data_IF_160852017247
#
_entry.id   IF_160852017247
#
_cell.length_a   1.000
_cell.length_b   1.000
_cell.length_c   1.000
_cell.angle_alpha   90.00
_cell.angle_beta   90.00
_cell.angle_gamma   90.00
#
_symmetry.space_group_name_H-M   'P 1'
#
loop_
_entity.id
_entity.type
_entity.pdbx_description
1 polymer ?
#
# COMPACT_ATOMS: atom_id res chain seq x y z
N UNK A 1 8.87 -5.56 -18.42
CA UNK A 1 8.08 -6.55 -19.48
C UNK A 1 7.25 -7.20 -19.32
N UNK A 2 6.07 -6.63 -18.93
CA UNK A 2 5.18 -8.15 -18.64
C UNK A 2 4.68 -8.55 -19.96
N UNK A 3 3.99 -9.89 -20.42
CA UNK A 3 3.88 -10.23 -21.61
C UNK A 3 2.60 -9.66 -21.94
N UNK A 4 2.12 -9.87 -23.17
CA UNK A 4 0.85 -9.88 -23.59
C UNK A 4 0.01 -10.98 -23.67
N UNK A 5 -0.89 -10.56 -23.60
CA UNK A 5 -2.51 -11.72 -23.56
C UNK A 5 -2.93 -12.33 -24.56
N UNK A 6 -2.42 -13.62 -25.05
CA UNK A 6 -2.49 -14.20 -26.08
C UNK A 6 -4.24 -14.72 -25.52
N UNK A 7 -5.08 -14.84 -26.07
CA UNK A 7 -6.73 -15.04 -25.92
C UNK A 7 -6.62 -16.72 -24.89
N UNK A 8 -7.49 -16.84 -24.01
CA UNK A 8 -7.63 -18.07 -23.12
C UNK A 8 -8.41 -19.07 -23.55
N UNK A 9 -8.24 -20.03 -23.41
CA UNK A 9 -8.90 -21.22 -23.26
C UNK A 9 -9.31 -21.75 -22.14
N UNK A 10 -10.73 -22.86 -22.27
CA UNK A 10 -11.60 -22.65 -21.20
C UNK A 10 -10.88 -23.69 -19.77
N UNK A 11 -9.33 -24.19 -20.02
CA UNK A 11 -8.69 -24.77 -19.51
C UNK A 11 -7.47 -23.67 -18.58
N UNK A 12 -7.80 -22.35 -18.79
CA UNK A 12 -6.59 -22.00 -18.56
C UNK A 12 -7.70 -20.75 -17.21
N UNK A 13 -8.54 -21.19 -16.64
CA UNK A 13 -10.11 -20.77 -15.78
C UNK A 13 -9.70 -20.72 -14.10
N UNK A 14 -9.15 -22.24 -14.18
CA UNK A 14 -9.19 -22.80 -12.98
C UNK A 14 -7.62 -22.28 -12.27
N UNK A 15 -6.26 -21.71 -12.44
CA UNK A 15 -5.46 -21.37 -11.76
C UNK A 15 -5.82 -19.65 -10.74
N UNK A 16 -5.66 -19.94 -9.81
CA UNK A 16 -5.90 -18.50 -8.97
C UNK A 16 -4.89 -17.52 -9.46
N UNK A 17 -5.44 -16.05 -9.45
CA UNK A 17 -4.62 -15.12 -9.98
C UNK A 17 -4.61 -13.86 -8.74
N UNK A 18 -3.70 -13.16 -8.77
CA UNK A 18 -4.12 -12.09 -7.89
C UNK A 18 -5.14 -11.24 -7.83
N UNK A 19 -5.91 -10.82 -7.11
CA UNK A 19 -7.33 -9.82 -7.08
C UNK A 19 -6.87 -8.63 -8.12
N UNK A 20 -7.09 -8.72 -9.16
CA UNK A 20 -6.79 -7.47 -10.56
C UNK A 20 -8.15 -6.24 -10.03
N UNK A 21 -7.18 -4.80 -9.14
CA UNK A 21 -7.93 -3.88 -8.55
C UNK A 21 -9.29 -3.63 -7.58
N UNK A 22 -8.40 -4.73 -6.52
CA UNK A 22 -9.26 -5.37 -5.84
C UNK A 22 -11.17 -5.69 -6.09
N UNK A 23 -11.12 -6.07 -7.50
CA UNK A 23 -12.47 -6.61 -7.76
C UNK A 23 -13.34 -5.24 -8.34
N UNK A 24 -12.66 -4.13 -8.36
CA UNK A 24 -13.33 -2.73 -8.90
C UNK A 24 -12.89 -2.60 -9.68
N UNK A 25 -14.66 -2.74 -10.86
CA UNK A 25 -14.96 -2.56 -12.05
C UNK A 25 -14.98 -1.22 -12.37
N UNK A 26 -14.84 0.14 -11.52
CA UNK A 26 -14.64 1.16 -11.79
C UNK A 26 -12.55 1.80 -11.66
N UNK A 27 -12.16 0.73 -10.88
CA UNK A 27 -10.56 1.06 -10.88
C UNK A 27 -10.21 0.67 -12.42
N UNK A 28 -10.76 -0.37 -12.65
CA UNK A 28 -10.26 -1.51 -13.80
C UNK A 28 -10.59 -0.46 -14.85
N UNK A 29 -11.85 0.06 -15.10
CA UNK A 29 -12.23 0.82 -16.78
C UNK A 29 -11.66 2.27 -16.10
N UNK A 30 -11.49 2.82 -15.19
CA UNK A 30 -10.46 3.97 -14.81
C UNK A 30 -8.96 3.98 -15.64
N UNK A 31 -8.34 2.60 -15.15
CA UNK A 31 -7.58 2.06 -16.01
C UNK A 31 -7.13 2.30 -17.69
N UNK A 32 -8.31 1.57 -17.94
CA UNK A 32 -8.53 1.39 -19.43
C UNK A 32 -8.96 2.68 -20.41
N UNK A 33 -9.93 3.39 -18.95
CA UNK A 33 -9.86 4.97 -20.22
C UNK A 33 -8.76 6.07 -20.19
N UNK A 34 -8.30 5.83 -18.95
CA UNK A 34 -6.95 6.61 -18.83
C UNK A 34 -5.45 6.43 -19.85
N UNK A 35 -5.59 4.99 -20.12
CA UNK A 35 -4.88 4.85 -21.49
C UNK A 35 -5.58 5.01 -23.31
N UNK A 36 -6.47 5.33 -23.08
CA UNK A 36 -7.28 5.81 -23.91
C UNK A 36 -6.99 7.46 -24.18
N UNK A 37 -6.76 8.12 -22.97
CA UNK A 37 -6.83 9.77 -22.78
C UNK A 37 -7.93 10.07 -22.57
N UNK A 38 -9.10 9.20 -22.43
CA UNK A 38 -10.38 10.44 -22.24
C UNK A 38 -10.41 10.43 -20.81
N UNK A 39 -10.01 11.76 -20.45
CA UNK A 39 -10.03 12.37 -19.28
C UNK A 39 -11.15 12.41 -18.93
N UNK A 40 -12.37 13.27 -20.04
CA UNK A 40 -14.11 13.19 -18.83
C UNK A 40 -14.17 11.83 -18.19
N UNK A 41 -14.30 11.15 -18.68
CA UNK A 41 -14.45 9.31 -18.47
C UNK A 41 -13.92 9.38 -16.76
N UNK A 42 -12.06 9.51 -17.15
CA UNK A 42 -11.80 9.36 -15.72
C UNK A 42 -11.79 10.23 -14.86
N UNK A 43 -11.88 11.56 -15.49
CA UNK A 43 -12.48 12.66 -13.95
C UNK A 43 -14.09 12.35 -13.25
N UNK A 44 -15.04 11.54 -14.16
CA UNK A 44 -16.13 11.31 -13.77
C UNK A 44 -15.93 10.10 -12.33
N UNK A 45 -14.70 9.03 -12.83
CA UNK A 45 -14.48 8.33 -11.54
C UNK A 45 -13.93 8.69 -10.44
N UNK A 46 -13.04 9.60 -10.27
CA UNK A 46 -11.96 10.16 -9.70
C UNK A 46 -12.99 11.20 -8.62
N UNK A 47 -13.91 11.42 -9.22
CA UNK A 47 -14.28 13.18 -8.42
C UNK A 47 -15.41 11.79 -7.93
N UNK A 48 -15.14 10.49 -7.31
CA UNK A 48 -15.99 9.77 -6.59
C UNK A 48 -15.91 10.57 -4.40
N UNK A 49 -17.16 10.47 -4.21
CA UNK A 49 -17.55 11.27 -2.76
C UNK A 49 -17.44 10.61 -2.05
N UNK A 50 -16.96 8.67 -2.29
CA UNK A 50 -16.54 7.79 -1.30
C UNK A 50 -14.44 8.19 -0.73
N UNK A 51 -13.88 8.59 0.16
CA UNK A 51 -12.85 8.64 0.13
C UNK A 51 -11.63 7.84 -0.40
N UNK A 52 -12.17 6.53 0.48
CA UNK A 52 -11.04 5.08 0.37
C UNK A 52 -11.61 4.91 -1.01
N UNK A 53 -12.71 5.15 -1.80
CA UNK A 53 -12.30 4.57 -3.64
C UNK A 53 -11.69 6.05 -4.09
N UNK A 54 -11.42 7.32 -3.60
CA UNK A 54 -10.57 8.10 -4.51
C UNK A 54 -9.20 8.22 -4.24
N UNK A 55 -8.81 7.35 -3.37
CA UNK A 55 -7.56 7.43 -2.90
C UNK A 55 -7.12 6.56 -2.99
N UNK A 56 -7.74 4.91 -3.48
CA UNK A 56 -7.55 4.23 -4.59
C UNK A 56 -7.24 4.81 -6.15
N UNK A 57 -8.42 5.17 -6.33
CA UNK A 57 -8.32 5.79 -7.68
C UNK A 57 -7.44 6.60 -8.18
N UNK A 58 -6.79 7.77 -7.18
CA UNK A 58 -5.56 8.83 -7.27
C UNK A 58 -4.24 7.48 -8.05
N UNK A 59 -4.21 6.41 -6.84
CA UNK A 59 -3.13 5.68 -7.36
C UNK A 59 -3.05 4.78 -7.94
N UNK A 60 -4.05 3.93 -8.53
CA UNK A 60 -4.74 3.44 -10.06
C UNK A 60 -4.24 4.28 -10.87
N UNK A 61 -4.57 5.73 -10.99
CA UNK A 61 -4.34 6.34 -12.21
C UNK A 61 -2.68 6.96 -12.23
N UNK A 62 -2.66 7.30 -11.05
CA UNK A 62 -1.38 7.72 -10.89
C UNK A 62 -0.06 6.53 -11.40
N UNK A 63 -0.04 4.92 -11.21
CA UNK A 63 0.03 4.28 -11.63
C UNK A 63 0.06 3.60 -13.05
N UNK A 64 -0.91 4.29 -13.77
CA UNK A 64 -1.68 3.93 -15.14
C UNK A 64 -0.36 4.49 -16.07
N UNK A 65 0.48 3.54 -16.43
CA UNK A 65 1.64 4.10 -17.43
C UNK A 65 1.06 4.73 -18.95
N UNK A 66 2.05 5.80 -19.49
CA UNK A 66 1.95 6.89 -20.17
C UNK A 66 0.94 7.95 -19.83
N UNK A 67 0.30 8.23 -18.60
CA UNK A 67 -0.34 9.34 -17.78
C UNK A 67 0.57 10.66 -18.48
N UNK A 68 1.85 10.57 -18.22
CA UNK A 68 2.96 11.82 -18.19
C UNK A 68 2.72 12.29 -19.21
N UNK A 69 2.46 11.47 -20.72
CA UNK A 69 2.94 11.97 -22.37
C UNK A 69 1.45 12.95 -22.28
N UNK A 70 0.42 13.03 -21.22
CA UNK A 70 -0.96 13.64 -21.82
C UNK A 70 -1.78 14.35 -20.47
N UNK A 71 -1.21 14.09 -19.64
CA UNK A 71 -2.17 14.94 -18.83
C UNK A 71 -1.36 16.20 -18.13
N UNK A 72 -0.78 17.28 -18.93
CA UNK A 72 -0.23 18.34 -18.72
C UNK A 72 -1.64 18.98 -20.10
N UNK A 73 -2.65 18.16 -20.92
CA UNK A 73 -3.51 18.89 -21.84
C UNK A 73 -4.87 18.98 -20.75
N UNK A 74 -5.09 18.16 -19.91
CA UNK A 74 -5.97 18.56 -18.84
C UNK A 74 -6.01 19.72 -18.00
N UNK A 75 -4.62 19.53 -17.31
CA UNK A 75 -4.03 20.42 -16.76
C UNK A 75 -4.16 22.04 -17.15
N UNK A 76 -3.93 22.41 -18.36
CA UNK A 76 -4.44 23.71 -19.25
C UNK A 76 -5.31 24.17 -19.24
N UNK A 77 -6.14 22.97 -19.84
CA UNK A 77 -7.99 22.86 -20.24
C UNK A 77 -8.82 23.30 -18.95
N UNK A 78 -8.39 22.71 -17.49
CA UNK A 78 -9.26 23.37 -16.78
C UNK A 78 -8.00 23.75 -15.64
N UNK A 79 -8.02 25.04 -15.66
CA UNK A 79 -6.89 25.58 -14.88
C UNK A 79 -7.43 25.55 -12.86
N UNK A 80 -8.74 26.00 -13.15
CA UNK A 80 -9.35 25.76 -12.23
C UNK A 80 -9.82 24.43 -10.85
N UNK A 81 -9.27 23.41 -11.76
CA UNK A 81 -9.16 21.96 -11.25
C UNK A 81 -7.80 21.69 -10.74
N UNK A 82 -8.00 21.01 -8.98
CA UNK A 82 -6.48 20.83 -8.58
C UNK A 82 -6.38 19.12 -9.25
N UNK A 83 -7.45 18.16 -9.82
CA UNK A 83 -7.25 16.79 -9.91
C UNK A 83 -5.98 16.80 -10.94
N UNK A 84 -6.22 16.94 -12.28
CA UNK A 84 -5.26 16.85 -12.60
C UNK A 84 -3.38 16.77 -12.36
N UNK A 85 -3.70 18.48 -11.33
CA UNK A 85 -2.50 18.16 -11.06
C UNK A 85 -2.24 17.09 -9.57
N UNK A 86 -2.94 17.12 -9.30
CA UNK A 86 -2.86 15.90 -8.54
C UNK A 86 -2.52 14.65 -9.17
N UNK A 87 -2.88 14.14 -10.02
CA UNK A 87 -2.69 12.81 -10.41
C UNK A 87 -0.88 13.14 -11.60
N UNK A 88 -0.89 14.54 -11.75
CA UNK A 88 0.20 14.35 -12.26
C UNK A 88 1.77 14.34 -11.26
N UNK A 89 1.20 15.08 -9.92
CA UNK A 89 2.08 14.91 -8.56
C UNK A 89 2.20 13.57 -8.52
N UNK A 90 1.15 12.79 -8.15
CA UNK A 90 1.53 11.88 -7.78
C UNK A 90 1.80 10.43 -8.64
N UNK A 91 2.09 10.57 -10.28
CA UNK A 91 2.49 9.66 -11.14
C UNK A 91 3.58 10.04 -11.10
N UNK A 92 4.26 11.18 -10.93
CA UNK A 92 5.91 11.65 -10.50
C UNK A 92 6.62 10.83 -8.89
N UNK A 93 5.48 11.08 -8.29
CA UNK A 93 5.96 10.35 -7.02
C UNK A 93 6.37 8.76 -7.28
N UNK A 94 4.77 8.00 -7.25
CA UNK A 94 4.78 6.88 -8.09
C UNK A 94 6.28 6.30 -8.92
N UNK A 95 6.67 6.99 -9.91
CA UNK A 95 7.40 6.78 -11.17
C UNK A 95 8.68 6.84 -10.57
N UNK A 96 9.10 7.56 -9.28
CA UNK A 96 10.08 7.80 -8.69
C UNK A 96 10.62 6.33 -7.96
N UNK A 97 9.67 5.26 -7.28
CA UNK A 97 9.57 3.78 -6.59
C UNK A 97 10.20 3.11 -8.15
N UNK A 98 10.08 3.07 -8.83
CA UNK A 98 9.81 2.32 -9.83
C UNK A 98 11.32 2.59 -10.69
N UNK A 99 12.52 3.69 -10.62
CA UNK A 99 13.85 3.74 -10.50
C UNK A 99 14.66 3.11 -9.60
N UNK A 100 15.86 2.66 -10.44
CA UNK A 100 16.37 1.80 -9.75
C UNK A 100 17.15 2.23 -8.57
N UNK A 101 17.61 1.89 -7.62
CA UNK A 101 17.89 2.68 -5.71
C UNK A 101 16.85 3.23 -5.60
N UNK A 102 15.29 3.37 -5.46
CA UNK A 102 14.80 3.71 -4.26
C UNK A 102 14.03 2.83 -3.86
N UNK A 103 14.37 1.47 -3.70
CA UNK A 103 14.35 0.95 -2.50
C UNK A 103 15.50 0.76 -1.37
N UNK A 104 16.54 1.41 -1.49
CA UNK A 104 17.54 1.47 -0.74
C UNK A 104 18.10 0.41 -0.72
N UNK A 105 18.28 -0.64 -2.01
CA UNK A 105 18.97 -1.80 -2.66
C UNK A 105 20.31 -1.64 -2.88
N UNK A 106 20.81 -0.39 -2.94
CA UNK A 106 22.09 -0.04 -2.75
C UNK A 106 22.68 0.09 -4.96
N UNK A 107 21.42 0.33 -5.57
CA UNK A 107 21.34 -0.22 -6.81
C UNK A 107 21.83 1.19 -8.14
N UNK A 108 21.52 2.38 -7.53
CA UNK A 108 21.29 3.33 -8.03
C UNK A 108 22.40 4.33 -8.21
N UNK A 109 22.73 4.44 -9.51
CA UNK A 109 23.94 5.39 -9.95
C UNK A 109 23.84 6.88 -9.34
N UNK A 110 24.75 8.05 -9.21
CA UNK A 110 24.23 9.46 -8.95
C UNK A 110 23.73 10.13 -9.56
N UNK A 111 23.43 9.51 -11.14
CA UNK A 111 22.22 10.12 -12.36
C UNK A 111 20.96 9.59 -11.89
N UNK A 112 20.76 8.40 -11.55
CA UNK A 112 19.49 8.24 -11.15
C UNK A 112 18.81 8.87 -10.07
N UNK A 113 19.89 9.04 -8.98
CA UNK A 113 19.64 9.75 -7.73
C UNK A 113 19.45 10.87 -7.86
N UNK A 114 20.22 11.71 -9.16
CA UNK A 114 19.63 13.49 -9.66
C UNK A 114 18.10 13.66 -10.31
N UNK A 115 17.94 12.07 -11.02
CA UNK A 115 16.78 12.66 -11.63
C UNK A 115 15.85 12.30 -10.87
N UNK A 116 15.52 11.04 -9.71
CA UNK A 116 14.67 10.98 -9.17
C UNK A 116 14.35 12.24 -7.92
N UNK A 117 15.93 12.97 -7.27
CA UNK A 117 15.67 14.21 -7.27
C UNK A 117 14.27 15.00 -7.33
N UNK A 118 15.22 14.99 -8.92
CA UNK A 118 14.59 16.43 -9.48
C UNK A 118 13.11 16.38 -9.68
N UNK A 119 12.74 14.83 -9.93
CA UNK A 119 11.53 14.42 -10.17
C UNK A 119 10.49 14.61 -8.69
N UNK A 120 11.32 13.91 -7.72
CA UNK A 120 10.21 14.66 -6.61
C UNK A 120 10.03 15.93 -5.95
N UNK A 121 11.21 16.64 -6.27
CA UNK A 121 11.18 18.28 -5.91
C UNK A 121 10.19 18.94 -7.03
N UNK A 122 9.92 18.26 -8.23
CA UNK A 122 8.86 18.74 -9.11
C UNK A 122 7.15 18.62 -8.52
N UNK A 123 7.36 17.42 -7.89
CA UNK A 123 5.92 16.63 -7.43
C UNK A 123 5.48 17.26 -6.06
N UNK A 124 6.57 17.52 -5.09
CA UNK A 124 6.43 18.81 -4.24
C UNK A 124 5.96 19.74 -4.72
N UNK A 125 6.19 20.77 -5.22
CA UNK A 125 5.90 21.99 -5.64
C UNK A 125 4.72 21.72 -6.83
N UNK A 126 4.01 20.64 -7.43
CA UNK A 126 2.47 21.01 -7.38
C UNK A 126 1.88 20.07 -6.83
N UNK A 127 2.13 19.56 -5.62
CA UNK A 127 1.35 19.12 -4.50
C UNK A 127 1.22 20.31 -3.47
N UNK A 128 1.94 21.04 -3.57
CA UNK A 128 1.81 22.52 -2.73
C UNK A 128 0.97 23.60 -3.40
N UNK A 129 1.32 23.31 -4.71
CA UNK A 129 0.02 23.80 -5.64
C UNK A 129 -1.68 23.67 -5.66
N UNK A 130 -1.54 22.02 -5.43
CA UNK A 130 -3.12 21.19 -5.01
C UNK A 130 -3.14 21.72 -3.40
N UNK A 131 -2.20 22.29 -2.61
CA UNK A 131 -2.79 21.89 -1.00
C UNK A 131 -3.30 23.43 -1.29
N UNK A 132 -2.63 24.55 -1.66
CA UNK A 132 -3.07 26.25 -1.84
C UNK A 132 -4.04 26.30 -1.97
N UNK A 133 -4.93 25.82 -2.73
CA UNK A 133 -6.19 25.35 -3.24
C UNK A 133 -7.27 24.97 -2.86
N UNK A 134 -6.88 23.55 -2.38
CA UNK A 134 -7.44 22.40 -1.69
C UNK A 134 -6.74 21.83 -0.68
N UNK A 135 -6.58 22.85 0.94
CA UNK A 135 -6.02 22.16 1.65
C UNK A 135 -6.50 21.03 2.57
N UNK A 136 -7.98 20.78 2.45
CA UNK A 136 -8.38 19.61 2.90
C UNK A 136 -8.33 18.54 2.19
N UNK A 137 -7.58 18.51 1.16
CA UNK A 137 -7.27 17.15 -0.10
C UNK A 137 -6.14 16.36 0.85
N UNK A 138 -6.56 15.05 1.26
CA UNK A 138 -6.05 14.35 2.25
C UNK A 138 -5.12 13.47 1.15
N UNK A 139 -5.30 13.14 0.06
CA UNK A 139 -4.46 12.45 -0.84
C UNK A 139 -3.04 13.43 -1.40
N UNK A 140 -3.35 14.29 -1.52
CA UNK A 140 -2.14 15.51 -1.85
C UNK A 140 -1.19 15.29 -0.69
N UNK A 141 -1.79 15.32 0.72
CA UNK A 141 -0.81 15.10 1.87
C UNK A 141 -0.07 14.00 2.26
N UNK A 142 -0.81 13.23 1.95
CA UNK A 142 -0.25 11.24 2.04
C UNK A 142 0.70 11.19 0.97
N UNK A 143 0.75 11.73 -0.21
CA UNK A 143 1.85 11.75 -1.32
C UNK A 143 2.90 12.50 -0.90
N UNK A 144 2.58 14.18 -0.40
CA UNK A 144 3.53 14.28 0.61
C UNK A 144 4.21 13.67 1.36
N UNK A 145 3.41 13.12 2.03
CA UNK A 145 4.62 12.15 3.44
C UNK A 145 5.03 11.17 2.55
N UNK A 146 4.70 10.64 1.42
CA UNK A 146 5.39 9.52 0.71
C UNK A 146 6.74 9.37 -0.30
N UNK A 147 6.60 11.41 -0.86
CA UNK A 147 8.02 11.97 -1.26
C UNK A 147 8.60 12.61 0.27
N UNK A 148 8.19 12.88 0.83
CA UNK A 148 9.27 13.45 1.96
C UNK A 148 10.14 12.02 2.81
N UNK A 149 9.66 10.72 3.06
CA UNK A 149 10.28 9.78 2.73
C UNK A 149 10.89 9.04 1.38
N UNK A 150 10.83 9.22 0.46
CA UNK A 150 11.57 8.84 -0.55
C UNK A 150 12.63 10.29 -0.95
N UNK A 151 12.47 11.32 -0.35
CA UNK A 151 13.61 12.05 -0.38
C UNK A 151 14.23 12.16 0.87
N UNK A 152 14.27 11.29 1.75
CA UNK A 152 14.91 11.16 2.90
C UNK A 152 14.59 12.65 3.85
N UNK A 153 13.40 13.10 4.35
CA UNK A 153 13.62 14.71 4.86
C UNK A 153 13.70 14.18 6.34
N UNK A 154 13.51 15.11 7.39
CA UNK A 154 13.74 15.11 8.73
C UNK A 154 12.22 13.91 9.13
N UNK A 155 12.10 13.20 9.77
CA UNK A 155 11.17 12.53 10.78
C UNK A 155 10.41 13.74 11.10
N UNK A 156 10.54 14.78 11.83
CA UNK A 156 9.82 15.94 12.09
C UNK A 156 8.67 16.65 10.97
N UNK A 157 9.31 16.45 10.16
CA UNK A 157 8.44 17.13 8.49
C UNK A 157 7.67 15.97 8.40
N UNK A 158 7.79 15.00 8.50
CA UNK A 158 6.95 13.91 8.18
C UNK A 158 5.93 13.28 9.14
N UNK A 159 6.11 13.72 10.38
CA UNK A 159 5.25 14.03 11.15
C UNK A 159 4.21 14.96 11.35
N UNK A 160 4.59 16.00 11.00
CA UNK A 160 3.72 17.32 10.47
C UNK A 160 2.99 17.39 9.46
N UNK A 161 3.24 16.29 8.22
CA UNK A 161 2.09 15.77 7.19
C UNK A 161 1.24 14.85 7.32
N UNK A 162 1.60 13.88 8.26
CA UNK A 162 1.51 13.08 8.55
C UNK A 162 0.27 13.35 9.62
N UNK A 163 0.31 14.41 10.26
CA UNK A 163 -0.58 14.97 11.01
C UNK A 163 -1.71 15.95 10.75
N UNK A 164 -1.18 16.54 9.90
CA UNK A 164 -2.25 17.53 8.42
C UNK A 164 -3.19 16.62 7.98
N UNK A 165 -2.77 15.45 7.68
CA UNK A 165 -3.73 14.18 7.18
C UNK A 165 -4.84 13.60 7.90
N UNK A 166 -4.30 13.26 9.15
CA UNK A 166 -5.36 12.79 10.17
C UNK A 166 -5.93 13.54 10.98
N UNK A 167 -5.72 14.66 10.46
CA UNK A 167 -6.99 16.13 10.86
C UNK A 167 -7.69 15.96 9.88
N UNK A 168 -7.81 15.45 8.57
CA UNK A 168 -8.91 15.90 7.80
C UNK A 168 -9.22 14.40 7.56
N UNK A 169 -8.42 13.07 7.63
CA UNK A 169 -9.46 12.12 7.40
C UNK A 169 -8.52 10.87 8.73
N UNK A 170 -8.61 10.91 9.93
CA UNK A 170 -8.32 10.17 10.67
C UNK A 170 -8.40 8.53 10.74
N UNK A 171 -8.78 8.27 9.39
CA UNK A 171 -8.42 6.72 9.34
C UNK A 171 -7.96 6.20 7.77
N UNK A 172 -7.34 7.48 7.38
CA UNK A 172 -6.79 7.19 6.17
C UNK A 172 -5.87 5.85 6.06
N UNK A 173 -6.47 5.03 5.43
CA UNK A 173 -5.04 3.85 5.10
C UNK A 173 -4.03 3.76 4.54
N UNK A 174 -3.65 4.67 3.50
CA UNK A 174 -2.44 4.57 2.88
C UNK A 174 -1.51 5.66 3.52
N UNK A 175 -2.07 6.64 4.32
CA UNK A 175 -1.53 7.60 5.01
C UNK A 175 -0.78 6.91 6.41
N UNK A 176 -1.39 5.73 6.87
CA UNK A 176 -1.26 5.25 8.06
C UNK A 176 -0.26 4.46 7.35
N UNK A 177 -0.06 3.38 6.40
CA UNK A 177 0.75 2.75 5.92
C UNK A 177 1.75 3.27 5.79
N UNK A 178 2.10 5.01 5.35
CA UNK A 178 3.02 5.44 4.72
C UNK A 178 3.75 6.00 5.99
N UNK A 179 3.02 6.31 6.66
CA UNK A 179 3.54 6.60 7.86
C UNK A 179 4.57 5.56 8.68
N UNK A 180 3.41 4.45 9.04
CA UNK A 180 4.67 3.49 9.45
C UNK A 180 5.88 3.14 8.69
N UNK A 181 5.93 2.78 7.17
CA UNK A 181 7.45 3.04 6.53
C UNK A 181 8.01 3.95 7.11
N UNK A 182 7.40 4.99 6.81
CA UNK A 182 8.23 6.47 7.46
C UNK A 182 8.98 6.18 8.42
N UNK A 183 8.93 5.14 9.77
CA UNK A 183 9.43 5.18 11.11
C UNK A 183 10.28 3.89 10.99
N UNK A 184 10.08 3.14 9.69
CA UNK A 184 11.50 1.97 9.92
C UNK A 184 12.54 2.32 9.91
N UNK A 185 13.72 1.65 10.43
CA UNK A 185 14.98 1.49 10.39
C UNK A 185 15.61 2.07 9.26
N UNK A 186 15.54 1.89 7.89
CA UNK A 186 16.00 2.10 6.77
C UNK A 186 15.33 3.22 6.35
N UNK A 187 15.05 3.66 6.93
CA UNK A 187 14.06 5.23 6.56
C UNK A 187 14.36 6.47 7.48
N UNK A 188 15.24 6.15 8.47
CA UNK A 188 15.76 7.44 9.42
C UNK A 188 14.70 7.13 10.52
N UNK A 189 13.77 6.24 10.88
CA UNK A 189 13.39 5.66 12.26
C UNK A 189 13.81 4.46 13.07
N UNK A 190 13.07 4.03 13.52
CA UNK A 190 13.67 2.87 14.19
C UNK A 190 12.48 1.78 14.59
N UNK A 191 13.08 0.71 15.23
CA UNK A 191 11.89 -0.36 15.47
C UNK A 191 11.18 -0.27 16.92
N UNK A 192 11.17 0.15 17.52
CA UNK A 192 10.57 0.72 19.04
C UNK A 192 9.50 1.89 18.30
N UNK A 193 9.73 2.83 17.83
CA UNK A 193 9.27 4.10 17.28
C UNK A 193 7.87 3.20 16.14
N UNK A 194 8.64 2.33 15.53
CA UNK A 194 7.17 1.73 14.18
C UNK A 194 6.44 1.26 14.89
N UNK A 195 6.63 0.53 15.87
CA UNK A 195 5.66 -0.25 16.56
C UNK A 195 4.87 0.49 17.67
N UNK A 196 5.05 1.80 18.38
CA UNK A 196 4.63 2.28 19.42
C UNK A 196 3.86 2.64 18.51
N UNK A 197 3.72 3.65 17.65
CA UNK A 197 3.23 4.00 16.24
C UNK A 197 1.84 3.49 16.26
N UNK A 198 2.27 1.82 15.56
CA UNK A 198 1.14 1.09 15.24
C UNK A 198 -0.05 0.75 16.10
N UNK A 199 0.73 0.22 17.38
CA UNK A 199 0.15 -0.11 18.40
C UNK A 199 -0.98 1.39 18.98
N UNK A 200 -0.36 2.46 18.40
CA UNK A 200 -1.35 4.00 19.71
C UNK A 200 -2.42 3.67 18.16
N UNK A 201 -1.83 4.25 17.26
CA UNK A 201 -2.97 4.28 16.13
C UNK A 201 -3.99 3.04 15.89
N UNK A 202 -3.57 1.40 16.48
CA UNK A 202 -4.80 0.82 16.14
C UNK A 202 -5.57 1.14 17.44
N UNK A 203 -5.16 1.93 18.97
CA UNK A 203 -6.31 1.46 19.78
C UNK A 203 -7.29 2.82 19.39
N UNK A 204 -6.45 3.92 18.70
CA UNK A 204 -7.13 4.95 18.34
C UNK A 204 -8.13 5.25 17.33
N UNK A 205 -8.19 3.74 16.63
CA UNK A 205 -8.83 3.74 15.51
C UNK A 205 -9.44 2.22 15.16
N UNK A 206 -10.17 1.81 16.48
CA UNK A 206 -10.59 0.32 16.55
C UNK A 206 -12.06 0.19 15.09
N UNK A 207 -12.22 -0.49 14.86
CA UNK A 207 -13.61 -0.92 13.87
C UNK A 207 -13.02 -0.49 12.79
N UNK A 208 -11.57 0.10 12.29
CA UNK A 208 -11.12 0.48 10.83
C UNK A 208 -10.17 -1.19 10.58
N UNK A 209 -10.14 -0.31 9.36
CA UNK A 209 -8.28 -1.19 8.89
C UNK A 209 -7.48 -1.07 9.45
N UNK A 210 -6.97 0.29 10.00
CA UNK A 210 -5.94 0.82 10.70
C UNK A 210 -5.10 0.07 11.50
N UNK A 211 -6.20 -1.13 12.93
CA UNK A 211 -5.27 -2.05 13.58
C UNK A 211 -4.47 -2.56 12.77
N UNK A 212 -4.85 -3.13 11.31
CA UNK A 212 -3.94 -3.99 10.95
C UNK A 212 -2.42 -3.81 10.42
N UNK A 213 -2.44 -2.32 11.08
CA UNK A 213 -1.05 -2.18 11.03
C UNK A 213 -0.12 -2.65 12.00
N UNK A 214 -0.36 -3.08 12.84
CA UNK A 214 0.45 -3.87 13.92
C UNK A 214 1.09 -5.41 13.38
N UNK A 215 0.16 -6.08 12.09
CA UNK A 215 0.73 -7.25 11.59
C UNK A 215 1.65 -6.81 10.25
N UNK A 216 1.22 -5.36 9.28
CA UNK A 216 2.64 -5.10 9.26
C UNK A 216 3.80 -4.45 9.57
N UNK A 217 3.75 -3.92 10.86
CA UNK A 217 4.48 -3.78 11.83
C UNK A 217 6.06 -4.87 11.72
N UNK A 218 5.16 -6.04 12.38
CA UNK A 218 5.96 -7.18 12.85
C UNK A 218 6.42 -7.61 11.23
N UNK A 219 5.88 -7.85 10.14
CA UNK A 219 5.70 -8.05 8.52
C UNK A 219 7.49 -7.27 8.44
N UNK A 220 7.16 -6.20 8.56
CA UNK A 220 8.19 -5.04 8.34
C UNK A 220 9.31 -5.49 9.25
N UNK A 221 9.09 -6.12 10.64
CA UNK A 221 10.34 -6.26 11.36
C UNK A 221 11.14 -7.21 10.35
N UNK A 222 10.30 -8.49 10.42
CA UNK A 222 10.89 -9.88 10.06
C UNK A 222 11.72 -9.27 8.80
N UNK A 223 11.60 -8.65 7.50
CA UNK A 223 12.33 -8.19 6.36
C UNK A 223 13.37 -7.31 6.78
N UNK A 224 13.66 -6.76 7.84
CA UNK A 224 14.47 -5.79 8.46
C UNK A 224 15.66 -6.96 8.70
N UNK A 225 14.70 -7.79 9.90
CA UNK A 225 15.96 -8.62 9.92
C UNK A 225 16.25 -9.65 9.16
N UNK A 226 15.21 -10.30 8.10
CA UNK A 226 16.44 -11.01 7.05
C UNK A 226 17.34 -10.16 6.28
N UNK A 227 17.61 -9.02 5.97
CA UNK A 227 18.12 -8.22 5.50
C UNK A 227 19.61 -7.42 5.88
N UNK A 228 19.46 -7.55 7.65
CA UNK A 228 20.38 -7.48 8.50
C UNK A 228 21.25 -8.84 8.19
N UNK A 229 21.22 -9.89 7.66
CA UNK A 229 21.78 -11.16 7.67
C UNK A 229 22.95 -10.73 6.68
N UNK A 230 23.94 -11.28 6.88
CA UNK A 230 25.60 -11.03 6.42
C UNK A 230 25.65 -11.71 5.03
N UNK A 231 26.18 -10.67 3.82
CA UNK A 231 26.26 -11.18 2.52
C UNK A 231 27.03 -12.59 2.39
N UNK A 232 26.62 -13.70 2.18
CA UNK A 232 26.90 -15.28 2.02
C UNK A 232 26.19 -16.07 2.90
N UNK A 233 25.56 -15.67 3.61
CA UNK A 233 24.35 -16.50 4.13
C UNK A 233 23.50 -17.22 3.14
N UNK A 234 23.27 -18.32 3.38
CA UNK A 234 22.55 -18.92 1.87
C UNK A 234 21.34 -18.87 2.43
N UNK A 235 21.05 -18.39 3.22
CA UNK A 235 19.25 -17.98 3.62
C UNK A 235 19.27 -16.91 4.30
N UNK A 236 18.65 -16.06 2.59
CA UNK A 236 18.38 -14.70 2.77
C UNK A 236 16.55 -14.54 3.22
N UNK A 237 15.70 -15.86 3.59
CA UNK A 237 14.73 -16.25 3.75
C UNK A 237 13.73 -15.46 4.78
N UNK A 238 12.52 -14.82 4.71
CA UNK A 238 11.93 -14.37 5.80
C UNK A 238 12.05 -15.25 6.92
N UNK A 239 12.68 -14.84 8.00
CA UNK A 239 12.21 -15.66 9.28
C UNK A 239 10.65 -15.72 9.84
N UNK A 240 10.62 -16.65 9.46
CA UNK A 240 8.79 -17.04 9.63
C UNK A 240 8.38 -17.81 11.41
N UNK A 241 9.78 -18.14 11.79
CA UNK A 241 10.31 -18.37 12.93
C UNK A 241 9.75 -17.17 14.36
N UNK A 242 10.21 -15.98 13.53
CA UNK A 242 9.36 -14.90 14.47
C UNK A 242 8.43 -14.86 15.19
N UNK A 243 7.33 -15.58 14.06
CA UNK A 243 5.66 -15.49 14.49
C UNK A 243 5.57 -16.02 15.86
N UNK A 244 5.94 -17.25 15.91
CA UNK A 244 6.03 -18.26 16.79
C UNK A 244 6.02 -17.63 18.22
N UNK A 245 6.40 -16.77 18.09
CA UNK A 245 6.07 -16.22 19.65
C UNK A 245 5.05 -15.48 20.35
N UNK A 246 4.40 -16.54 21.25
CA UNK A 246 3.35 -16.11 21.94
C UNK A 246 3.23 -14.77 21.96
N UNK A 247 4.39 -13.97 22.71
CA UNK A 247 3.70 -12.30 22.51
C UNK A 247 3.58 -11.71 21.29
N UNK A 248 3.97 -12.24 19.91
CA UNK A 248 3.95 -11.18 18.68
C UNK A 248 2.43 -12.03 18.64
N UNK A 249 1.77 -13.01 18.59
CA UNK A 249 0.47 -13.72 18.28
C UNK A 249 -0.39 -12.94 18.94
N UNK A 250 -0.30 -12.64 20.50
CA UNK A 250 -0.81 -12.22 21.31
C UNK A 250 -1.31 -10.55 20.91
N UNK A 251 -0.16 -9.73 20.38
CA UNK A 251 -0.43 -8.71 19.65
C UNK A 251 -1.22 -8.60 18.66
N UNK A 252 -1.20 -9.17 17.78
CA UNK A 252 -1.79 -9.56 16.49
C UNK A 252 -3.00 -10.03 16.62
N UNK A 253 -3.39 -10.80 17.44
CA UNK A 253 -4.90 -11.11 18.00
C UNK A 253 -5.68 -9.89 18.07
N UNK A 254 -5.14 -9.42 19.40
CA UNK A 254 -5.53 -7.83 19.89
C UNK A 254 -5.97 -6.99 18.65
N UNK A 255 -4.62 -7.01 17.40
CA UNK A 255 -5.38 -5.99 16.69
C UNK A 255 -6.21 -6.14 15.62
N UNK A 256 -6.36 -7.99 15.17
CA UNK A 256 -7.37 -8.32 14.41
C UNK A 256 -8.83 -8.29 15.21
N UNK A 257 -9.34 -8.55 16.58
CA UNK A 257 -10.25 -8.15 17.53
C UNK A 257 -10.25 -6.70 17.30
N UNK A 258 -9.51 -5.58 17.00
CA UNK A 258 -9.89 -4.43 17.25
C UNK A 258 -10.14 -3.98 15.53
N UNK A 259 -10.09 -4.68 14.57
CA UNK A 259 -9.90 -4.26 13.31
C UNK A 259 -11.25 -5.40 12.65
N UNK A 260 -10.92 -6.23 11.69
CA UNK A 260 -11.51 -7.50 10.89
C UNK A 260 -12.65 -8.23 11.58
N UNK A 261 -12.58 -8.50 12.79
CA UNK A 261 -13.27 -8.90 14.13
C UNK A 261 -14.06 -8.22 14.93
N UNK A 262 -13.57 -6.80 14.95
CA UNK A 262 -14.53 -5.37 15.56
C UNK A 262 -16.07 -5.47 15.07
N UNK A 263 -17.04 -5.48 15.91
CA UNK A 263 -18.54 -5.43 15.80
C UNK A 263 -18.83 -4.16 14.89
N UNK A 264 -17.87 -3.12 15.22
CA UNK A 264 -17.77 -2.08 14.15
C UNK A 264 -17.54 -2.29 13.25
N UNK A 265 -16.73 -3.27 12.65
CA UNK A 265 -16.25 -3.14 11.58
C UNK A 265 -16.67 -3.26 10.37
N UNK A 266 -16.41 -2.43 9.10
CA UNK A 266 -17.16 -2.45 7.91
C UNK A 266 -16.42 -2.74 6.92
N UNK A 267 -16.83 -3.84 6.00
CA UNK A 267 -16.08 -4.49 4.62
C UNK A 267 -16.22 -3.44 4.07
N UNK A 268 -15.04 -2.90 2.94
CA UNK A 268 -15.02 -1.75 1.68
C UNK A 268 -13.88 -2.37 0.84
N UNK A 269 -13.56 -1.09 0.18
CA UNK A 269 -12.74 -1.88 -0.98
C UNK A 269 -11.37 -2.15 -0.67
N UNK A 270 -11.33 -1.67 0.61
CA UNK A 270 -9.42 -2.29 1.16
C UNK A 270 -9.87 -3.32 1.90
N UNK A 271 -10.64 -3.83 2.33
CA UNK A 271 -10.80 -4.88 3.20
C UNK A 271 -10.07 -6.48 2.86
N UNK A 272 -9.77 -6.69 1.37
CA UNK A 272 -9.02 -7.90 1.12
C UNK A 272 -7.74 -7.33 1.28
N UNK A 273 -7.25 -6.19 1.27
CA UNK A 273 -5.64 -6.32 2.16
C UNK A 273 -5.75 -6.68 2.97
N UNK A 274 -6.54 -5.96 3.71
CA UNK A 274 -6.63 -6.18 5.73
C UNK A 274 -6.23 -8.03 5.72
N UNK A 275 -7.62 -8.61 5.42
CA UNK A 275 -7.61 -10.00 5.30
C UNK A 275 -6.36 -10.67 4.96
N UNK A 276 -5.91 -10.53 3.86
CA UNK A 276 -4.49 -11.07 3.71
C UNK A 276 -3.26 -10.74 4.57
N UNK A 277 -3.18 -9.48 5.44
CA UNK A 277 -2.14 -9.42 5.89
C UNK A 277 -2.41 -10.06 7.13
N UNK A 278 -4.17 -10.26 7.99
CA UNK A 278 -3.98 -11.15 9.15
C UNK A 278 -3.85 -12.55 8.42
N UNK A 279 -4.08 -13.11 7.76
CA UNK A 279 -3.92 -14.23 6.75
C UNK A 279 -2.46 -14.93 7.42
N UNK A 280 -1.76 -14.42 6.74
CA UNK A 280 -0.37 -14.43 6.75
C UNK A 280 0.37 -14.19 7.98
N UNK A 281 -0.30 -13.27 8.41
CA UNK A 281 0.28 -13.49 9.81
C UNK A 281 -0.01 -14.65 11.24
N UNK A 282 -1.27 -15.21 10.75
CA UNK A 282 -1.71 -15.98 11.85
C UNK A 282 -1.33 -17.55 10.83
N UNK A 283 -0.83 -17.86 10.16
CA UNK A 283 -0.72 -18.76 9.27
C UNK A 283 0.41 -19.67 9.78
N UNK A 284 1.85 -18.21 10.12
CA UNK A 284 2.94 -18.36 10.60
C UNK A 284 3.39 -18.57 11.71
N UNK A 285 2.32 -17.88 12.79
CA UNK A 285 2.06 -18.10 14.20
C UNK A 285 1.34 -19.30 15.07
N UNK A 286 1.07 -20.00 14.25
CA UNK A 286 0.66 -21.37 14.27
C UNK A 286 -1.21 -21.15 14.43
N UNK A 287 -1.94 -19.70 14.11
CA UNK A 287 -2.42 -20.21 14.77
C UNK A 287 -4.03 -20.15 13.41
N UNK A 288 -3.88 -21.75 13.34
CA UNK A 288 -4.10 -21.95 12.03
C UNK A 288 -5.76 -21.78 11.95
N UNK A 289 -7.14 -22.00 13.00
CA UNK A 289 -8.06 -21.54 12.69
C UNK A 289 -8.66 -20.19 12.53
N UNK A 290 -8.16 -19.01 13.05
CA UNK A 290 -8.03 -18.12 12.56
C UNK A 290 -7.87 -17.52 11.41
N UNK A 291 -6.09 -18.47 11.76
CA UNK A 291 -5.85 -18.10 9.59
C UNK A 291 -7.04 -18.33 8.92
N UNK A 292 -7.61 -19.90 8.98
CA UNK A 292 -8.78 -20.87 8.10
C UNK A 292 -9.67 -19.76 7.82
N UNK A 293 -10.32 -19.28 8.99
CA UNK A 293 -11.46 -18.08 8.90
C UNK A 293 -11.32 -16.89 7.82
N UNK A 294 -9.98 -16.52 8.10
CA UNK A 294 -9.66 -15.91 6.61
C UNK A 294 -9.54 -15.65 5.06
N UNK A 295 -9.13 -17.67 5.06
CA UNK A 295 -8.66 -17.94 4.29
C UNK A 295 -10.07 -18.05 2.96
N UNK A 296 -11.45 -18.67 4.04
CA UNK A 296 -12.28 -18.95 3.63
C UNK A 296 -13.15 -17.86 3.12
N UNK A 297 -12.68 -16.40 3.30
CA UNK A 297 -13.28 -15.13 2.87
C UNK A 297 -12.90 -15.42 2.20
N UNK A 298 -11.43 -14.41 1.79
CA UNK A 298 -10.20 -14.19 0.84
C UNK A 298 -11.07 -15.64 -0.54
N UNK A 299 -10.45 -16.91 -0.21
CA UNK A 299 -11.28 -17.66 -1.39
C UNK A 299 -9.71 -17.61 -2.76
N UNK A 300 -11.03 -17.53 -3.78
CA UNK A 300 -9.62 -17.62 -5.12
C UNK A 300 -10.29 -15.18 -5.58
N UNK A 301 -10.87 -15.37 -5.26
CA UNK A 301 -11.34 -13.99 -5.43
C UNK A 301 -10.55 -12.38 -5.51
N UNK A 302 -9.84 -12.71 -3.71
CA UNK A 302 -9.64 -11.56 -2.97
C UNK A 302 -8.25 -11.81 -2.67
N UNK A 303 -7.35 -12.41 -3.03
CA UNK A 303 -5.82 -12.99 -3.23
C UNK A 303 -4.97 -11.99 -3.38
N UNK A 304 -4.67 -10.76 -2.63
CA UNK A 304 -3.79 -9.60 -2.77
C UNK A 304 -2.68 -9.71 -3.17
N UNK A 305 -1.64 -9.22 -4.02
CA UNK A 305 -0.13 -9.53 -4.10
C UNK A 305 0.63 -9.53 -3.02
N UNK A 306 0.90 -8.28 -2.01
CA UNK A 306 1.56 -8.54 -0.65
C UNK A 306 0.08 -8.82 0.13
N UNK A 307 0.53 -9.57 1.16
CA UNK A 307 1.75 -10.62 2.09
C UNK A 307 2.53 -11.29 0.99
N UNK A 308 2.01 -12.02 0.00
CA UNK A 308 2.31 -13.05 -0.53
C UNK A 308 3.48 -13.09 -1.37
N UNK A 309 3.24 -12.24 -2.31
CA UNK A 309 4.86 -11.69 -3.49
C UNK A 309 4.54 -12.90 -4.80
N UNK A 310 4.08 -14.16 -4.37
CA UNK A 310 3.55 -14.97 -5.58
C UNK A 310 2.24 -16.07 -5.25
N UNK A 311 1.79 -16.37 -5.99
CA UNK A 311 0.72 -17.08 -6.05
C UNK A 311 0.91 -18.47 -5.46
N UNK A 312 1.83 -19.22 -5.99
CA UNK A 312 1.92 -20.37 -4.86
C UNK A 312 2.45 -20.73 -3.96
N UNK A 313 3.28 -19.34 -3.74
CA UNK A 313 3.08 -19.05 -1.61
C UNK A 313 2.02 -19.33 -1.15
N UNK A 314 1.04 -17.99 -1.49
CA UNK A 314 -0.55 -18.11 -0.95
C UNK A 314 -0.68 -19.51 -1.02
N UNK A 315 -0.87 -20.23 -2.03
CA UNK A 315 -1.29 -21.77 -2.36
C UNK A 315 -0.84 -23.05 -1.15
N UNK A 316 0.66 -22.64 -1.03
CA UNK A 316 1.47 -23.54 -0.55
C UNK A 316 0.51 -23.09 1.63
N UNK A 317 0.58 -21.69 2.00
CA UNK A 317 0.45 -21.42 2.62
C UNK A 317 -0.97 -22.06 3.70
N UNK A 318 -1.86 -21.58 2.37
CA UNK A 318 -3.70 -22.34 2.75
C UNK A 318 -3.50 -23.42 2.93
N UNK A 319 -2.75 -24.28 2.25
CA UNK A 319 -2.80 -26.01 2.15
C UNK A 319 -2.38 -26.45 3.54
N UNK A 320 -0.86 -25.52 4.34
CA UNK A 320 -0.13 -25.89 5.04
C UNK A 320 -1.12 -25.28 6.62
N UNK A 321 -1.55 -24.17 6.02
CA UNK A 321 -2.80 -23.78 7.25
C UNK A 321 -3.93 -24.67 7.39
N UNK A 322 -4.01 -25.29 6.21
CA UNK A 322 -5.71 -26.41 6.15
C UNK A 322 -5.46 -27.88 7.34
N UNK A 323 -4.06 -28.05 6.78
CA UNK A 323 -3.46 -29.77 7.37
C UNK A 323 -3.38 -29.24 8.38
N UNK A 324 -2.78 -28.52 9.72
CA UNK A 324 -2.78 -28.04 10.52
C UNK A 324 -4.10 -27.65 11.53
N UNK A 325 -5.45 -27.59 11.09
CA UNK A 325 -6.76 -27.51 11.80
C UNK A 325 -7.04 -27.46 13.18
N UNK A 326 -6.35 -29.22 12.99
CA UNK A 326 -6.81 -30.10 14.22
C UNK A 326 -6.93 -29.51 15.53
#
# INVERSE_FOLDING_TARGET
>A
MWPFTKGRSAADEDVPEFCHFLGDPAAERLRFVLRKRDWDTAREILTTADPEHRSYYVRVAAGTLGIEKWISGPIREEPGSVLPLLIKAVHMVSWSWELPGAATDGTATDEDRAIMTRHLARAEELLDEVLERSPGDADAWMYKLEASRALHLPLVERWRRFERLVAIDPTHWYGHEEMLWCLRPDWGGNTPAMFDFARTRALACPGTHVPALVALAHRAHTWNLARARKPGDRDRTLDLTYYESEKVMDEIWDAAQLSVWHDDYRETLLTPIVWNNFAFAFTYGDFHKPAWSLYEVIGTDWITEHPWDDIDFFLKSRTYTQDNLD
#
